data_IF_967165013264
#
_entry.id   IF_967165013264
#
_cell.length_a   1.000
_cell.length_b   1.000
_cell.length_c   1.000
_cell.angle_alpha   90.00
_cell.angle_beta   90.00
_cell.angle_gamma   90.00
#
_symmetry.space_group_name_H-M   'P 1'
#
loop_
_entity.id
_entity.type
_entity.pdbx_description
1 polymer ?
#
# COMPACT_ATOMS: atom_id res chain seq x y z
N UNK A 1 -12.19 19.86 26.65
CA UNK A 1 -10.72 19.71 27.03
C UNK A 1 -9.99 18.91 25.67
N UNK A 2 -9.98 17.80 26.33
CA UNK A 2 -9.26 16.96 25.30
C UNK A 2 -9.22 17.21 23.63
N UNK A 3 -10.57 17.55 23.17
CA UNK A 3 -10.32 17.38 21.81
C UNK A 3 -10.17 18.71 20.96
N UNK A 4 -10.32 20.08 22.27
CA UNK A 4 -9.71 21.50 21.87
C UNK A 4 -8.43 21.39 21.57
N UNK A 5 -7.58 20.61 22.59
CA UNK A 5 -6.15 20.44 23.00
C UNK A 5 -5.66 19.59 21.66
N UNK A 6 -6.12 18.86 21.21
CA UNK A 6 -6.01 17.75 19.75
C UNK A 6 -5.92 18.94 18.44
N UNK A 7 -7.28 19.58 18.50
CA UNK A 7 -7.20 21.09 17.70
C UNK A 7 -6.26 22.04 17.18
N UNK A 8 -5.73 22.13 18.66
CA UNK A 8 -4.26 23.37 18.68
C UNK A 8 -3.56 22.45 18.23
N UNK A 9 -2.75 20.89 18.40
CA UNK A 9 -1.71 20.20 18.45
C UNK A 9 -1.66 19.78 16.71
N UNK A 10 -2.75 19.88 16.02
CA UNK A 10 -2.69 19.38 14.64
C UNK A 10 -2.17 20.11 13.88
N UNK A 11 -1.76 21.38 14.32
CA UNK A 11 -1.39 22.59 13.46
C UNK A 11 0.21 22.93 13.90
N UNK A 12 0.71 21.72 15.19
CA UNK A 12 2.37 21.74 14.98
C UNK A 12 2.68 20.80 13.63
N UNK A 13 4.21 21.31 13.79
CA UNK A 13 5.18 20.52 12.34
C UNK A 13 5.35 19.22 13.81
N UNK A 14 5.68 18.13 12.84
CA UNK A 14 5.60 16.48 13.42
C UNK A 14 4.81 16.07 13.90
N UNK A 15 3.15 16.65 14.18
CA UNK A 15 2.09 15.71 14.90
C UNK A 15 1.71 14.62 14.16
N UNK A 16 1.85 14.51 13.01
CA UNK A 16 1.92 13.00 12.47
C UNK A 16 2.86 12.15 12.86
N UNK A 17 4.09 12.63 13.00
CA UNK A 17 5.31 11.62 13.56
C UNK A 17 4.82 11.47 14.83
N UNK A 18 4.45 12.10 16.03
CA UNK A 18 4.10 12.05 17.09
C UNK A 18 3.08 10.47 16.88
N UNK A 19 1.94 11.46 16.89
CA UNK A 19 1.02 10.22 16.60
C UNK A 19 1.59 8.76 15.81
N UNK A 20 2.68 8.69 15.08
CA UNK A 20 2.95 7.55 14.75
C UNK A 20 3.66 6.76 15.70
N UNK A 21 4.48 7.42 16.15
CA UNK A 21 5.32 7.13 17.50
C UNK A 21 4.44 6.48 18.33
N UNK A 22 3.05 7.03 18.99
CA UNK A 22 2.19 6.46 19.63
C UNK A 22 1.55 5.25 19.30
N UNK A 23 1.07 5.07 18.10
CA UNK A 23 0.90 3.71 17.87
C UNK A 23 1.66 2.34 17.72
N UNK A 24 3.17 2.33 18.00
CA UNK A 24 4.02 1.67 18.20
C UNK A 24 3.80 0.69 19.45
N UNK A 25 3.92 -0.60 19.25
CA UNK A 25 3.80 -1.70 20.51
C UNK A 25 4.53 -1.27 21.82
N UNK A 26 5.99 -0.60 21.33
CA UNK A 26 7.04 -0.98 22.25
C UNK A 26 6.51 0.60 22.99
N UNK A 27 5.76 1.21 22.64
CA UNK A 27 5.63 2.86 23.36
C UNK A 27 4.92 2.77 24.55
N UNK A 28 5.11 0.99 25.48
CA UNK A 28 3.90 0.63 26.60
C UNK A 28 2.92 1.79 26.81
N UNK A 29 2.08 2.01 25.49
CA UNK A 29 0.90 2.43 25.76
C UNK A 29 -0.47 1.24 25.52
N UNK A 30 -1.59 1.29 26.33
CA UNK A 30 -2.56 0.79 26.06
C UNK A 30 -3.10 0.79 24.72
N UNK A 31 -3.71 -0.61 24.13
CA UNK A 31 -3.75 -0.61 22.54
C UNK A 31 -5.10 0.06 21.85
N UNK A 32 -5.99 0.72 22.88
CA UNK A 32 -7.23 2.02 22.94
C UNK A 32 -6.53 3.05 22.52
N UNK A 33 -5.12 3.54 23.22
CA UNK A 33 -4.73 4.70 23.12
C UNK A 33 -3.91 4.52 21.87
N UNK A 34 -3.55 3.58 21.33
CA UNK A 34 -2.94 3.18 20.16
C UNK A 34 -3.58 3.20 18.83
N UNK A 35 -4.51 2.88 19.08
CA UNK A 35 -5.90 2.29 18.25
C UNK A 35 -6.62 3.76 18.06
N UNK A 36 -6.60 4.98 18.98
CA UNK A 36 -6.90 5.88 18.71
C UNK A 36 -6.45 7.16 18.08
N UNK A 37 -4.56 6.84 18.48
CA UNK A 37 -3.73 7.42 17.84
C UNK A 37 -3.48 7.18 16.20
N UNK A 38 -3.45 5.79 15.94
CA UNK A 38 -3.67 5.18 14.34
C UNK A 38 -5.01 5.95 13.60
N UNK A 39 -6.19 5.59 14.00
CA UNK A 39 -7.14 6.66 13.65
C UNK A 39 -7.32 7.86 13.69
N UNK A 40 -6.47 8.90 14.43
CA UNK A 40 -6.83 10.15 14.61
C UNK A 40 -5.34 10.64 12.84
N UNK A 41 -4.35 9.52 13.04
CA UNK A 41 -3.32 9.60 12.13
C UNK A 41 -3.92 9.50 10.44
N UNK A 42 -4.88 8.44 10.55
CA UNK A 42 -4.88 8.21 9.16
C UNK A 42 -5.98 9.71 8.73
N UNK A 43 -7.10 10.22 9.32
CA UNK A 43 -7.14 11.29 9.43
C UNK A 43 -6.30 12.60 9.15
N UNK A 44 -5.66 13.18 9.83
CA UNK A 44 -4.58 14.15 9.51
C UNK A 44 -3.64 13.91 8.51
N UNK A 45 -2.78 12.35 8.05
CA UNK A 45 -2.21 12.24 6.85
C UNK A 45 -2.58 12.89 5.92
N UNK A 46 -3.71 12.59 5.24
CA UNK A 46 -4.09 13.26 3.96
C UNK A 46 -4.28 14.88 4.28
N UNK A 47 -4.69 15.41 5.16
CA UNK A 47 -4.42 17.64 5.47
C UNK A 47 -3.21 17.70 5.58
N UNK A 48 -2.35 16.64 6.20
CA UNK A 48 -1.01 16.81 5.80
C UNK A 48 -0.21 17.00 4.34
N UNK A 49 -0.45 15.99 3.74
CA UNK A 49 -0.39 15.47 2.48
C UNK A 49 -1.06 16.74 1.33
N UNK A 50 -1.79 17.01 2.00
CA UNK A 50 -2.76 18.15 0.88
C UNK A 50 -1.99 19.80 1.25
N UNK A 51 -1.65 20.06 2.56
CA UNK A 51 -1.01 21.03 3.49
C UNK A 51 0.29 21.76 3.15
N UNK A 52 1.10 20.72 2.98
CA UNK A 52 3.05 20.77 2.10
C UNK A 52 2.80 21.86 1.01
N UNK A 53 1.56 21.75 -0.08
CA UNK A 53 1.24 22.67 -0.68
C UNK A 53 1.87 24.31 -0.81
N UNK A 54 1.98 24.37 1.28
CA UNK A 54 1.48 25.61 1.65
C UNK A 54 2.67 25.77 2.74
N UNK A 55 3.24 24.82 2.97
CA UNK A 55 4.77 24.94 4.12
C UNK A 55 5.33 24.26 4.73
N UNK A 56 5.24 22.65 4.57
CA UNK A 56 5.92 21.60 5.30
C UNK A 56 7.37 21.28 4.47
N UNK A 57 8.18 21.11 5.15
CA UNK A 57 9.22 20.61 4.32
C UNK A 57 9.22 19.19 3.53
N UNK A 58 9.38 18.98 1.85
CA UNK A 58 9.02 17.75 1.47
C UNK A 58 9.72 16.76 2.38
N UNK A 59 10.92 16.72 3.17
CA UNK A 59 11.67 16.05 3.89
C UNK A 59 10.56 15.85 5.09
N UNK A 60 9.69 16.18 5.99
CA UNK A 60 8.48 15.51 6.78
C UNK A 60 7.72 14.49 6.08
N UNK A 61 7.38 14.77 4.97
CA UNK A 61 7.18 13.65 4.41
C UNK A 61 7.43 12.71 3.77
N UNK A 62 8.54 13.03 3.27
CA UNK A 62 9.01 11.99 2.95
C UNK A 62 9.66 10.84 4.02
N UNK A 63 10.21 11.39 5.51
CA UNK A 63 10.08 10.79 6.62
C UNK A 63 8.79 10.12 7.23
N UNK A 64 8.05 10.77 7.05
CA UNK A 64 6.43 9.84 7.74
C UNK A 64 6.10 8.91 6.89
N UNK A 65 6.39 8.95 5.25
CA UNK A 65 6.18 7.63 4.61
C UNK A 65 7.14 7.07 4.53
N UNK A 66 8.05 7.25 4.77
CA UNK A 66 9.37 5.65 5.26
C UNK A 66 8.93 5.13 6.50
N UNK A 67 8.45 5.67 7.49
CA UNK A 67 7.67 5.39 8.90
C UNK A 67 6.97 4.77 8.66
N UNK A 68 5.54 5.21 7.63
CA UNK A 68 4.47 4.30 7.63
C UNK A 68 4.63 3.10 6.79
N UNK A 69 5.96 2.86 5.64
CA UNK A 69 5.90 1.60 5.24
C UNK A 69 6.54 1.03 5.95
N UNK A 70 7.57 1.06 6.77
CA UNK A 70 8.35 0.58 7.70
C UNK A 70 7.38 0.11 8.64
N UNK A 71 6.18 0.79 9.11
CA UNK A 71 5.15 -0.21 9.84
C UNK A 71 4.20 -1.16 9.53
N UNK A 72 4.15 -1.02 8.13
CA UNK A 72 4.03 -2.14 7.25
C UNK A 72 4.57 -3.34 7.03
N UNK A 73 6.06 -3.38 7.90
CA UNK A 73 6.84 -4.32 7.18
C UNK A 73 7.25 -5.18 8.67
N UNK A 74 6.63 -4.25 10.00
CA UNK A 74 6.67 -4.57 11.26
C UNK A 74 5.77 -5.52 11.40
N UNK A 75 5.32 -7.06 12.12
CA UNK A 75 4.42 -7.59 12.51
C UNK A 75 4.08 -6.61 13.79
N UNK A 76 2.62 -6.36 13.62
CA UNK A 76 1.27 -5.79 14.19
C UNK A 76 0.51 -6.90 15.37
N UNK A 77 0.74 -6.39 16.68
CA UNK A 77 0.03 -7.19 17.80
C UNK A 77 -1.20 -6.92 17.79
N UNK A 78 -2.13 -5.77 17.48
CA UNK A 78 -3.20 -5.16 17.60
C UNK A 78 -3.79 -5.15 16.17
N UNK A 79 -4.82 -6.05 15.93
CA UNK A 79 -5.64 -6.37 14.37
C UNK A 79 -5.89 -4.64 14.31
N UNK A 80 -6.70 -4.35 14.81
CA UNK A 80 -7.40 -3.12 14.86
C UNK A 80 -6.12 -2.00 14.60
N UNK A 81 -5.38 -1.84 15.28
CA UNK A 81 -4.35 -0.83 14.80
C UNK A 81 -3.56 -0.92 13.47
N UNK A 82 -3.12 -2.32 13.25
CA UNK A 82 -2.88 -2.77 11.70
C UNK A 82 -3.92 -2.28 10.60
N UNK A 83 -5.25 -1.89 11.00
CA UNK A 83 -6.17 -2.10 10.19
C UNK A 83 -6.20 -0.17 9.26
N UNK A 84 -6.10 0.25 10.82
CA UNK A 84 -5.73 1.89 10.12
C UNK A 84 -4.51 2.48 9.70
N UNK A 85 -3.53 1.62 10.00
CA UNK A 85 -2.12 2.12 9.59
C UNK A 85 -2.55 1.60 7.89
N UNK A 86 -2.97 0.71 7.77
CA UNK A 86 -2.90 0.21 6.25
C UNK A 86 -4.09 0.91 5.62
N UNK A 87 -5.30 1.48 6.15
CA UNK A 87 -6.07 2.76 5.62
C UNK A 87 -5.00 3.98 5.46
N UNK A 88 -4.42 4.36 6.30
CA UNK A 88 -3.48 5.75 6.07
C UNK A 88 -2.42 5.26 5.17
N UNK A 89 -1.86 4.72 4.96
CA UNK A 89 -1.49 4.48 3.85
C UNK A 89 -1.95 4.19 2.41
N UNK A 90 -3.21 3.59 2.33
CA UNK A 90 -3.84 3.71 0.57
C UNK A 90 -4.01 5.35 0.73
N UNK A 91 -4.33 6.16 1.84
CA UNK A 91 -4.65 7.45 1.84
C UNK A 91 -3.66 8.17 1.24
N UNK A 92 -2.41 7.83 1.83
CA UNK A 92 -1.13 8.22 1.33
C UNK A 92 -1.19 8.10 0.02
N UNK A 93 -1.31 6.70 -0.33
CA UNK A 93 -0.67 6.12 -1.95
C UNK A 93 -2.13 7.31 -2.80
N UNK A 94 -3.12 7.55 -2.56
CA UNK A 94 -4.07 7.72 -3.25
C UNK A 94 -3.00 9.66 -3.22
N UNK A 95 -3.44 10.18 -2.23
CA UNK A 95 -2.58 11.96 -2.38
C UNK A 95 -1.17 11.78 -3.39
N UNK A 96 -0.43 10.72 -3.22
CA UNK A 96 0.38 10.24 -4.68
C UNK A 96 0.39 10.53 -5.56
N UNK A 97 -0.63 9.52 -5.69
CA UNK A 97 -1.48 9.49 -7.42
C UNK A 97 -1.55 10.87 -7.68
N UNK A 98 -2.84 11.59 -7.16
CA UNK A 98 -2.81 12.44 -7.57
C UNK A 98 -1.83 13.80 -7.82
N UNK A 99 -0.32 13.46 -7.40
CA UNK A 99 0.53 14.57 -7.79
C UNK A 99 2.26 13.78 -8.42
N UNK A 100 1.63 12.69 -9.07
CA UNK A 100 2.42 11.87 -9.78
C UNK A 100 3.60 10.98 -8.70
N UNK A 101 3.27 10.88 -7.92
CA UNK A 101 4.21 9.87 -7.15
C UNK A 101 3.75 8.99 -6.72
N UNK A 102 5.03 7.79 -6.62
CA UNK A 102 5.09 6.46 -6.47
C UNK A 102 5.06 5.87 -5.35
N UNK A 103 6.28 6.42 -4.43
CA UNK A 103 6.88 5.57 -3.65
C UNK A 103 6.06 4.76 -2.78
N UNK A 104 4.51 4.78 -2.52
CA UNK A 104 4.04 3.46 -1.81
C UNK A 104 3.86 2.64 -2.56
N UNK A 105 3.86 2.96 -4.10
CA UNK A 105 3.55 1.37 -4.76
C UNK A 105 4.91 0.75 -4.80
N UNK A 106 6.00 1.61 -4.91
CA UNK A 106 7.29 1.00 -5.33
C UNK A 106 7.50 0.33 -3.90
N UNK A 107 7.29 0.80 -2.57
CA UNK A 107 7.40 -0.08 -1.30
C UNK A 107 6.82 -1.71 -1.65
N UNK A 108 5.18 -0.99 -1.72
CA UNK A 108 4.49 -2.27 -1.90
C UNK A 108 5.51 -3.73 -3.05
N UNK A 109 5.09 -3.40 -4.41
CA UNK A 109 6.16 -4.36 -4.89
C UNK A 109 7.71 -5.27 -4.41
N UNK A 110 8.59 -3.86 -3.36
CA UNK A 110 9.73 -4.38 -2.80
C UNK A 110 9.18 -6.11 -1.99
N UNK A 111 8.28 -5.07 -1.11
CA UNK A 111 7.44 -5.62 0.43
C UNK A 111 6.87 -7.12 -0.31
N UNK A 112 6.01 -7.27 -1.82
CA UNK A 112 5.62 -8.54 -2.01
C UNK A 112 6.68 -9.70 -2.26
N UNK A 113 7.85 -9.32 -2.60
CA UNK A 113 9.09 -10.83 -3.15
C UNK A 113 9.59 -11.16 -1.82
N UNK A 114 9.16 -10.70 -0.78
CA UNK A 114 9.17 -11.35 1.05
C UNK A 114 8.26 -12.50 0.89
N UNK A 115 8.91 -13.73 1.34
CA UNK A 115 8.14 -14.76 1.86
C UNK A 115 6.91 -14.61 3.86
N UNK A 116 7.54 -13.50 4.11
CA UNK A 116 6.53 -13.32 5.38
C UNK A 116 6.29 -12.20 5.68
N UNK A 117 5.19 -11.98 5.04
CA UNK A 117 4.44 -10.54 4.85
C UNK A 117 3.05 -10.62 5.97
N UNK A 118 3.45 -9.86 6.81
CA UNK A 118 2.25 -9.50 7.89
C UNK A 118 0.78 -9.13 6.99
N UNK A 119 0.24 -9.59 8.16
CA UNK A 119 -1.83 -9.32 7.59
C UNK A 119 -1.93 -8.10 6.99
N UNK A 120 -1.73 -6.87 8.14
CA UNK A 120 -2.17 -5.78 7.33
C UNK A 120 -1.12 -4.86 6.55
N UNK A 121 -0.15 -5.59 5.66
CA UNK A 121 0.85 -5.34 4.63
C UNK A 121 0.14 -5.33 3.58
N UNK A 122 -0.60 -6.80 3.46
CA UNK A 122 -1.59 -7.06 2.61
C UNK A 122 -3.03 -6.43 2.66
N UNK A 123 -3.68 -6.38 3.77
CA UNK A 123 -4.84 -5.51 3.50
C UNK A 123 -4.47 -3.86 3.28
N UNK A 124 -3.04 -3.37 3.25
CA UNK A 124 -2.75 -1.90 2.91
C UNK A 124 -2.59 -2.26 1.81
N UNK A 125 -2.35 -3.13 0.51
CA UNK A 125 -2.82 -3.60 -0.20
C UNK A 125 -3.84 -3.51 -1.25
N UNK A 126 -5.25 -3.92 -0.19
CA UNK A 126 -5.88 -4.14 -0.38
C UNK A 126 -7.01 -2.80 -0.48
N UNK A 127 -6.91 -1.97 0.33
CA UNK A 127 -7.14 -0.76 0.76
C UNK A 127 -6.60 0.17 -0.58
N UNK A 128 -5.28 0.44 -0.82
CA UNK A 128 -4.95 1.23 -1.73
C UNK A 128 -5.55 0.90 -3.25
N UNK A 129 -5.63 -1.00 -3.36
CA UNK A 129 -6.58 -1.37 -4.68
C UNK A 129 -8.07 -0.78 -4.52
N UNK A 130 -8.52 -0.58 -3.60
CA UNK A 130 -9.59 0.31 -3.20
C UNK A 130 -9.41 1.53 -3.49
N UNK A 131 -8.82 2.25 -3.06
CA UNK A 131 -8.94 3.92 -3.39
C UNK A 131 -8.43 4.32 -4.97
N UNK A 132 -7.93 3.09 -5.61
CA UNK A 132 -7.03 3.14 -6.94
C UNK A 132 -8.73 3.11 -7.86
N UNK A 133 -9.41 1.97 -7.65
CA UNK A 133 -10.63 1.74 -7.94
C UNK A 133 -11.61 2.83 -7.98
N UNK A 134 -11.46 3.61 -6.86
CA UNK A 134 -12.54 4.48 -6.86
C UNK A 134 -12.20 6.03 -7.47
N UNK A 135 -10.73 6.37 -8.28
CA UNK A 135 -10.41 7.67 -9.07
C UNK A 135 -11.27 7.24 -10.71
N UNK A 136 -11.71 8.76 -10.22
CA UNK A 136 -12.89 8.57 -11.72
C UNK A 136 -12.36 9.01 -13.16
N UNK A 137 -10.85 9.55 -12.99
CA UNK A 137 -10.75 10.26 -14.06
C UNK A 137 -9.78 9.67 -15.17
N UNK A 138 -9.93 9.28 -16.38
CA UNK A 138 -9.24 8.38 -17.32
C UNK A 138 -7.54 8.61 -17.23
N UNK A 139 -7.07 9.08 -16.80
CA UNK A 139 -5.50 9.04 -16.43
C UNK A 139 -5.69 8.25 -14.97
N UNK A 140 -6.46 8.42 -14.15
CA UNK A 140 -6.06 7.94 -13.12
C UNK A 140 -6.17 6.32 -13.25
N UNK A 141 -6.95 6.16 -13.88
CA UNK A 141 -8.06 4.76 -14.78
C UNK A 141 -7.23 4.00 -15.04
N UNK A 142 -5.90 4.49 -16.14
CA UNK A 142 -5.30 3.83 -16.80
C UNK A 142 -4.42 3.79 -16.15
N UNK A 143 -3.63 4.44 -15.26
CA UNK A 143 -2.42 4.26 -13.99
C UNK A 143 -3.37 2.70 -12.95
N UNK A 144 -4.25 3.03 -12.37
CA UNK A 144 -5.21 1.90 -11.81
C UNK A 144 -4.48 0.82 -12.21
N UNK A 145 -5.15 0.36 -13.65
CA UNK A 145 -5.35 -0.73 -14.63
C UNK A 145 -3.89 -0.95 -14.96
N UNK A 146 -2.51 -0.52 -15.04
CA UNK A 146 -1.27 -0.47 -15.04
C UNK A 146 -0.24 -1.69 -13.61
N UNK A 147 -0.98 -0.16 -12.34
CA UNK A 147 -0.36 -1.20 -11.31
C UNK A 147 -1.73 -2.30 -10.75
N UNK A 148 -2.85 -2.62 -11.07
CA UNK A 148 -3.28 -3.83 -11.12
C UNK A 148 -2.45 -4.45 -11.83
N UNK A 149 -2.16 -4.69 -13.21
CA UNK A 149 -1.32 -5.98 -13.77
C UNK A 149 -0.32 -5.84 -12.94
N UNK A 150 0.51 -5.05 -12.23
CA UNK A 150 1.99 -5.69 -11.86
C UNK A 150 1.69 -6.17 -10.69
N UNK A 151 0.98 -5.26 -10.01
CA UNK A 151 0.84 -6.21 -8.33
C UNK A 151 -0.69 -7.22 -8.86
N UNK A 152 -0.74 -8.06 -9.76
CA UNK A 152 -1.33 -9.25 -10.14
C UNK A 152 0.02 -10.44 -10.24
N UNK A 153 0.58 -9.62 -10.95
CA UNK A 153 1.74 -11.00 -11.32
C UNK A 153 2.57 -11.25 -9.83
N UNK A 154 2.64 -10.06 -9.12
CA UNK A 154 3.36 -10.17 -7.91
C UNK A 154 3.32 -10.90 -6.48
N UNK A 155 1.39 -10.49 -6.45
CA UNK A 155 0.57 -11.51 -5.66
C UNK A 155 0.27 -12.43 -6.09
N UNK A 156 -0.23 -13.46 -7.42
CA UNK A 156 0.22 -14.36 -8.11
C UNK A 156 0.56 -15.17 -7.01
N UNK A 157 2.00 -15.70 -7.17
CA UNK A 157 2.84 -16.44 -6.25
C UNK A 157 2.78 -16.65 -5.14
N UNK A 158 1.96 -15.40 -4.08
CA UNK A 158 1.93 -15.24 -2.97
C UNK A 158 0.48 -16.32 -2.87
N UNK A 159 -0.55 -16.28 -3.41
CA UNK A 159 -1.53 -16.13 -3.43
C UNK A 159 -1.82 -17.79 -3.89
N UNK A 160 -1.01 -18.33 -4.73
CA UNK A 160 -0.74 -20.07 -4.94
C UNK A 160 -0.41 -20.71 -4.12
N UNK A 161 0.68 -20.33 -3.39
CA UNK A 161 1.79 -20.84 -2.14
C UNK A 161 0.30 -20.74 -0.93
N UNK A 162 -0.46 -20.08 -0.77
CA UNK A 162 -1.19 -20.20 0.24
C UNK A 162 -2.31 -21.06 -0.05
N UNK A 163 -2.50 -21.00 -1.14
CA UNK A 163 -3.84 -22.18 -1.29
C UNK A 163 -3.63 -23.08 -1.41
N UNK A 164 -2.20 -23.66 -2.05
CA UNK A 164 -1.71 -25.16 -1.87
C UNK A 164 -1.30 -25.52 -0.30
N UNK A 165 -0.92 -24.62 0.46
CA UNK A 165 -0.93 -24.73 1.80
C UNK A 165 -2.04 -25.59 2.56
N UNK A 166 -3.12 -24.57 1.96
CA UNK A 166 -4.73 -24.96 2.93
C UNK A 166 -5.03 -26.20 1.88
N UNK A 167 -4.65 -26.77 1.08
CA UNK A 167 -5.33 -27.55 0.19
C UNK A 167 -4.51 -28.49 0.34
N UNK A 168 -3.13 -28.93 0.61
CA UNK A 168 -2.51 -30.05 1.14
C UNK A 168 -2.71 -30.65 2.09
N UNK A 169 -2.81 -32.01 2.00
CA UNK A 169 -2.97 -33.08 3.13
C UNK A 169 -1.70 -33.55 3.72
N UNK A 170 -0.72 -32.67 3.60
CA UNK A 170 0.23 -32.51 4.67
C UNK A 170 0.57 -31.44 5.56
N UNK A 171 0.03 -31.11 5.83
CA UNK A 171 0.14 -30.07 6.52
C UNK A 171 -1.35 -29.86 7.16
N UNK A 172 -1.09 -29.10 8.49
CA UNK A 172 -2.75 -29.00 9.36
C UNK A 172 -3.72 -28.21 8.31
N UNK A 173 -4.45 -28.72 7.32
CA UNK A 173 -4.85 -27.72 6.72
C UNK A 173 -6.16 -27.04 6.94
N UNK A 174 -6.12 -27.62 8.22
CA UNK A 174 -7.63 -26.83 9.21
C UNK A 174 -6.93 -25.52 9.94
N UNK A 175 -5.82 -25.34 10.13
CA UNK A 175 -5.02 -24.71 11.23
C UNK A 175 -6.49 -23.27 10.65
N UNK A 176 -7.08 -22.09 11.36
CA UNK A 176 -7.73 -21.10 11.38
C UNK A 176 -7.12 -20.18 10.36
N UNK A 177 -5.59 -20.03 10.77
CA UNK A 177 -4.34 -19.03 10.39
C UNK A 177 -3.88 -19.38 8.63
N UNK A 178 -3.95 -20.91 7.93
CA UNK A 178 -3.67 -20.94 7.04
C UNK A 178 -4.80 -20.48 5.93
N UNK A 179 -5.95 -21.04 6.31
CA UNK A 179 -7.29 -20.23 6.08
C UNK A 179 -7.71 -18.98 5.74
N UNK A 180 -7.14 -18.03 6.92
CA UNK A 180 -6.98 -16.69 7.08
C UNK A 180 -6.07 -16.05 5.90
N UNK A 181 -4.84 -16.83 5.77
CA UNK A 181 -4.06 -16.28 4.56
C UNK A 181 -4.56 -16.57 3.46
N UNK A 182 -4.95 -17.23 3.12
CA UNK A 182 -5.09 -18.00 1.89
C UNK A 182 -6.46 -17.17 1.22
N UNK A 183 -7.50 -16.94 2.13
CA UNK A 183 -8.54 -15.60 1.95
C UNK A 183 -8.68 -14.54 1.95
N UNK A 184 -6.87 -14.17 2.91
CA UNK A 184 -6.90 -12.62 2.67
C UNK A 184 -6.19 -12.16 1.21
N UNK A 185 -5.21 -13.29 0.64
CA UNK A 185 -4.79 -13.25 -0.42
C UNK A 185 -5.60 -13.34 -1.73
N UNK A 186 -6.63 -14.21 -1.73
CA UNK A 186 -8.26 -14.50 -2.52
C UNK A 186 -8.51 -12.91 -2.42
N UNK A 187 -9.18 -12.43 -1.47
CA UNK A 187 -9.43 -10.96 -1.42
C UNK A 187 -8.51 -9.93 -2.06
N UNK A 188 -7.11 -9.85 -1.84
CA UNK A 188 -6.51 -8.82 -2.46
C UNK A 188 -6.40 -9.02 -4.03
N UNK A 189 -6.06 -10.81 -4.22
CA UNK A 189 -5.87 -10.38 -5.71
C UNK A 189 -7.18 -10.52 -6.84
N UNK A 190 -8.16 -11.02 -6.30
CA UNK A 190 -9.33 -10.51 -6.88
C UNK A 190 -9.53 -8.96 -6.93
N UNK A 191 -9.13 -7.91 -6.03
CA UNK A 191 -9.77 -6.99 -5.97
C UNK A 191 -8.38 -6.39 -6.81
N UNK A 192 -6.98 -7.06 -6.98
CA UNK A 192 -6.07 -6.19 -8.21
C UNK A 192 -6.72 -6.48 -9.47
N UNK A 193 -7.30 -7.61 -9.85
CA UNK A 193 -7.91 -7.84 -11.25
C UNK A 193 -9.22 -7.31 -11.34
N UNK A 194 -9.94 -6.82 -10.52
CA UNK A 194 -10.55 -6.07 -11.18
C UNK A 194 -10.11 -4.42 -11.62
N UNK A 195 -9.00 -4.50 -10.97
CA UNK A 195 -8.02 -2.77 -11.25
C UNK A 195 -7.82 -2.88 -12.36
N UNK A 196 -7.12 -4.14 -12.76
CA UNK A 196 -6.24 -4.46 -14.26
C UNK A 196 -7.79 -3.70 -15.36
N UNK A 197 -8.70 -4.25 -14.84
CA UNK A 197 -9.95 -4.70 -15.64
C UNK A 197 -10.29 -3.12 -16.19
N UNK A 198 -10.29 -2.18 -15.68
CA UNK A 198 -10.77 -0.49 -15.49
C UNK A 198 -10.77 0.33 -16.79
N UNK A 199 -9.81 -0.46 -17.71
CA UNK A 199 -9.81 -0.49 -19.04
C UNK A 199 -11.29 0.12 -19.54
N UNK A 200 -11.59 0.92 -19.81
CA UNK A 200 -12.92 1.26 -21.13
C UNK A 200 -12.02 1.13 -22.00
N UNK A 201 -13.12 0.49 -23.18
CA UNK A 201 -12.72 0.04 -23.94
C UNK A 201 -13.44 2.09 -24.96
N UNK A 202 -11.41 2.32 -25.10
CA UNK A 202 -11.29 3.12 -26.26
C UNK A 202 -10.45 3.12 -27.21
N UNK A 203 -10.64 3.26 -28.14
CA UNK A 203 -10.29 2.77 -29.73
C UNK A 203 -9.33 3.75 -30.00
N UNK A 204 -7.95 3.23 -30.40
CA UNK A 204 -7.21 3.79 -30.81
C UNK A 204 -7.16 4.50 -31.58
N UNK A 205 -7.44 6.38 -31.79
CA UNK A 205 -7.22 7.47 -32.26
C UNK A 205 -5.85 7.73 -32.25
N UNK A 206 -5.51 8.38 -34.03
CA UNK A 206 -4.40 8.15 -34.13
C UNK A 206 -3.42 9.13 -33.43
N UNK A 207 -2.24 8.94 -32.55
CA UNK A 207 -1.09 9.99 -32.04
C UNK A 207 -0.93 11.41 -32.44
N UNK A 208 -1.37 12.53 -32.49
CA UNK A 208 -1.07 13.42 -32.26
C UNK A 208 -1.09 14.61 -30.86
N UNK A 209 -0.17 14.75 -30.77
CA UNK A 209 0.70 16.53 -29.67
C UNK A 209 0.00 16.75 -28.72
N UNK A 210 0.53 16.41 -27.93
CA UNK A 210 0.19 17.04 -26.09
C UNK A 210 1.39 16.80 -25.74
N UNK A 211 2.26 17.98 -26.27
CA UNK A 211 3.68 18.44 -25.45
C UNK A 211 2.86 19.34 -24.24
N UNK A 212 3.91 18.90 -23.03
CA UNK A 212 3.29 19.68 -21.69
C UNK A 212 3.35 18.92 -20.62
N UNK A 213 3.86 18.69 -19.82
CA UNK A 213 4.40 18.24 -18.36
C UNK A 213 2.74 17.88 -17.71
N UNK A 214 3.40 16.51 -17.04
CA UNK A 214 2.99 15.90 -15.66
C UNK A 214 3.02 14.58 -16.08
N UNK A 215 3.47 13.69 -16.21
CA UNK A 215 4.27 13.00 -14.69
C UNK A 215 3.76 12.00 -13.90
N UNK A 216 4.20 10.89 -14.94
CA UNK A 216 4.97 9.71 -14.25
C UNK A 216 5.96 9.16 -14.91
N UNK A 217 7.25 8.89 -14.38
CA UNK A 217 7.97 8.16 -14.99
C UNK A 217 8.09 6.80 -14.45
N UNK A 218 7.02 5.97 -14.52
CA UNK A 218 7.50 4.40 -15.08
C UNK A 218 8.25 5.15 -16.73
N UNK A 219 9.02 5.49 -16.59
CA UNK A 219 9.83 4.86 -17.38
C UNK A 219 9.82 3.62 -17.80
N UNK A 220 10.37 3.14 -19.12
CA UNK A 220 10.11 1.15 -19.05
C UNK A 220 11.08 0.89 -18.29
N UNK A 221 12.41 1.51 -17.75
CA UNK A 221 13.34 1.64 -16.73
C UNK A 221 12.59 0.94 -15.48
N UNK A 222 11.43 1.95 -14.75
CA UNK A 222 10.80 1.52 -13.84
C UNK A 222 10.06 0.02 -13.76
N UNK A 223 9.30 -0.20 -14.36
CA UNK A 223 8.66 -0.93 -15.42
C UNK A 223 9.86 -2.24 -15.47
N UNK A 224 10.46 -2.15 -15.96
CA UNK A 224 11.83 -2.87 -16.14
C UNK A 224 12.95 -3.16 -14.70
N UNK A 225 12.77 -2.48 -14.13
CA UNK A 225 13.62 -3.01 -12.80
C UNK A 225 12.44 -3.60 -11.59
N UNK A 226 11.17 -3.72 -11.32
CA UNK A 226 9.84 -4.31 -11.35
C UNK A 226 10.01 -6.15 -12.11
N UNK A 227 10.07 -5.87 -13.20
CA UNK A 227 10.85 -7.20 -13.90
C UNK A 227 11.51 -7.84 -13.76
N UNK A 228 13.27 -6.97 -13.19
CA UNK A 228 14.07 -7.66 -13.32
C UNK A 228 14.45 -8.43 -11.68
N UNK A 229 13.62 -7.63 -11.05
CA UNK A 229 13.73 -8.08 -9.79
C UNK A 229 13.08 -9.26 -9.49
N UNK A 230 11.61 -9.11 -10.22
CA UNK A 230 10.79 -10.43 -10.75
C UNK A 230 11.85 -11.29 -11.65
N UNK A 231 12.45 -11.29 -12.51
CA UNK A 231 13.82 -12.39 -13.20
C UNK A 231 14.69 -13.13 -12.07
N UNK A 232 15.10 -11.94 -11.49
CA UNK A 232 15.73 -12.82 -10.56
C UNK A 232 15.91 -13.37 -9.06
N UNK A 233 14.23 -13.04 -9.20
CA UNK A 233 13.62 -13.91 -7.98
C UNK A 233 12.98 -15.43 -8.40
N UNK A 234 12.45 -15.22 -9.54
CA UNK A 234 12.29 -16.40 -10.22
C UNK A 234 13.88 -17.36 -11.10
N UNK A 235 14.61 -16.63 -11.19
CA UNK A 235 15.91 -17.68 -11.07
C UNK A 235 16.48 -18.03 -9.89
N UNK A 236 16.08 -17.71 -8.29
CA UNK A 236 16.97 -18.35 -7.53
C UNK A 236 15.72 -18.84 -7.32
N UNK A 237 14.34 -19.60 -7.81
CA UNK A 237 13.49 -20.12 -7.42
C UNK A 237 13.51 -21.99 -8.21
N UNK A 238 14.50 -21.20 -9.00
CA UNK A 238 14.54 -22.58 -10.48
C UNK A 238 16.29 -22.81 -10.48
N UNK A 239 16.76 -23.10 -8.78
CA UNK A 239 17.96 -24.10 -9.17
C UNK A 239 17.74 -25.53 -8.86
N UNK A 240 17.57 -26.14 -9.69
CA UNK A 240 18.21 -27.89 -9.40
C UNK A 240 18.95 -28.18 -8.79
N UNK A 241 18.94 -28.81 -7.55
CA UNK A 241 19.90 -29.92 -7.06
C UNK A 241 19.44 -30.88 -7.47
#
# INVERSE_FOLDING_TARGET
RGEEFLQRAVTAPGFCSLLLGVTHSSANQPDAVRLLAATQLKNEVVRHWQRGSRGDSGEERGALRAALIARLTDPESCGPVGVQLALAVARVMRAEANTGEATVLQAFAAMLGRTDLPDHALLALLYTAKELTSMQLPAQRRLGAEVGRVMVSLVGPLWESALVRATSSSGDPTSPATIHAAVLRSKVLRRLVSLSTLEGVESPAPAETLVGGSAWPLNRAGTLALEADHQVQTRAFFCPL
#
